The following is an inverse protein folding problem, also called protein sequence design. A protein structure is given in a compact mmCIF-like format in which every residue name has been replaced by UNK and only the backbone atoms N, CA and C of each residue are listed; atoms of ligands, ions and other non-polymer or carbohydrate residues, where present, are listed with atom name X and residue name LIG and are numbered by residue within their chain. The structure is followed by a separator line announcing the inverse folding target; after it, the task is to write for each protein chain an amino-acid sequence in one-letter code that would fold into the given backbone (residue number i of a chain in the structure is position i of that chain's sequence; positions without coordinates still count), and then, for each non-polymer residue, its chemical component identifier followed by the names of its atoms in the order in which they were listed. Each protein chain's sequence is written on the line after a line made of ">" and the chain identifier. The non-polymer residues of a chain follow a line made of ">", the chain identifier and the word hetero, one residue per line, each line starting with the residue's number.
data_IF_218846349854
#
_entry.id   IF_218846349854
#
_cell.length_a   1.000
_cell.length_b   1.000
_cell.length_c   1.000
_cell.angle_alpha   90.00
_cell.angle_beta   90.00
_cell.angle_gamma   90.00
#
_symmetry.space_group_name_H-M   'P 1'
#
loop_
_entity.id
_entity.type
_entity.pdbx_description
1 polymer ?
#
# COMPACT_ATOMS: atom_id res chain seq x y z
N UNK A 1 -17.16 14.14 2.97
CA UNK A 1 -16.14 14.77 4.54
C UNK A 1 -15.29 13.47 5.03
N UNK A 2 -14.61 13.19 5.18
CA UNK A 2 -13.87 11.99 6.23
C UNK A 2 -14.26 12.67 7.67
N UNK A 3 -14.86 11.66 8.66
CA UNK A 3 -14.69 11.53 9.76
C UNK A 3 -13.46 11.59 10.63
N UNK A 4 -13.16 12.09 11.54
CA UNK A 4 -11.84 12.00 12.12
C UNK A 4 -11.60 10.44 12.63
N UNK A 5 -12.29 9.26 12.91
CA UNK A 5 -11.77 8.52 13.14
C UNK A 5 -11.58 7.41 12.20
N UNK A 6 -12.39 7.81 10.72
CA UNK A 6 -11.95 7.62 9.56
C UNK A 6 -10.43 8.16 8.75
N UNK A 7 -10.34 9.36 8.91
CA UNK A 7 -9.25 9.59 8.72
C UNK A 7 -8.08 9.57 9.73
N UNK A 8 -8.35 8.87 10.88
CA UNK A 8 -6.99 8.15 11.57
C UNK A 8 -7.01 6.68 11.33
N UNK A 9 -7.66 5.88 10.80
CA UNK A 9 -7.28 4.25 9.77
C UNK A 9 -6.83 5.20 9.07
N UNK A 10 -6.98 6.10 7.80
CA UNK A 10 -6.21 5.91 7.50
C UNK A 10 -4.79 6.73 7.28
N UNK A 11 -4.61 7.63 8.58
CA UNK A 11 -3.51 7.69 8.43
C UNK A 11 -2.36 6.62 8.96
N UNK A 12 -3.00 5.71 9.79
CA UNK A 12 -2.41 5.02 10.24
C UNK A 12 -1.77 3.88 8.93
N UNK A 13 -2.50 4.05 7.98
CA UNK A 13 -2.12 2.83 6.59
C UNK A 13 -0.42 3.62 6.30
N UNK A 14 -0.74 5.23 6.01
CA UNK A 14 0.28 5.79 5.89
C UNK A 14 1.33 5.71 6.88
N UNK A 15 1.50 5.57 8.15
CA UNK A 15 2.41 5.46 9.09
C UNK A 15 2.97 4.06 8.50
N UNK A 16 2.08 3.00 8.39
CA UNK A 16 2.76 1.73 8.27
C UNK A 16 3.40 1.72 6.98
N UNK A 17 3.47 2.65 6.19
CA UNK A 17 4.07 2.23 4.69
C UNK A 17 5.57 2.80 5.23
N UNK A 18 6.20 3.42 6.21
CA UNK A 18 7.51 3.73 6.41
C UNK A 18 7.54 2.56 7.01
N UNK A 19 6.88 1.72 7.45
CA UNK A 19 7.82 0.22 7.98
C UNK A 19 8.01 -0.44 7.12
N UNK A 20 6.92 -0.40 5.83
CA UNK A 20 7.54 -1.13 4.44
C UNK A 20 8.65 -0.41 3.76
N UNK A 21 8.94 0.88 4.34
CA UNK A 21 10.24 0.70 3.06
C UNK A 21 11.58 0.31 3.79
N UNK A 22 11.55 -0.97 4.63
CA UNK A 22 12.82 -1.10 5.05
C UNK A 22 13.98 -2.11 4.41
N UNK A 23 15.33 -1.89 4.20
CA UNK A 23 15.89 -2.66 3.19
C UNK A 23 15.59 -3.75 2.92
N UNK A 24 14.68 -4.68 3.75
CA UNK A 24 14.14 -6.08 3.05
C UNK A 24 13.05 -6.20 3.29
N UNK A 25 12.33 -5.53 2.35
CA UNK A 25 10.58 -5.89 2.43
C UNK A 25 10.43 -7.45 2.48
N UNK A 26 9.26 -7.47 3.12
CA UNK A 26 8.80 -8.72 3.47
C UNK A 26 7.23 -9.19 2.66
N UNK A 27 7.33 -10.14 1.61
CA UNK A 27 6.19 -10.28 1.04
C UNK A 27 5.17 -10.18 1.98
N UNK A 28 4.95 -11.18 2.87
CA UNK A 28 3.95 -10.97 3.67
C UNK A 28 3.97 -10.00 4.17
N UNK A 29 4.48 -9.40 4.66
CA UNK A 29 4.21 -8.07 5.19
C UNK A 29 3.10 -6.97 4.49
N UNK A 30 3.74 -6.90 3.47
CA UNK A 30 3.20 -6.11 2.30
C UNK A 30 1.81 -6.73 1.65
N UNK A 31 1.80 -8.03 2.00
CA UNK A 31 0.19 -8.26 1.48
C UNK A 31 -0.71 -8.26 2.79
N UNK A 32 -0.49 -8.48 3.63
CA UNK A 32 -1.38 -7.86 4.92
C UNK A 32 -1.06 -6.51 5.14
N UNK A 33 -0.71 -5.40 4.36
CA UNK A 33 -0.61 -4.00 4.93
C UNK A 33 -1.67 -3.75 3.65
N UNK A 34 -1.43 -4.34 2.49
CA UNK A 34 -2.18 -4.03 1.30
C UNK A 34 -3.81 -5.00 1.46
N UNK A 35 -3.85 -5.94 2.07
CA UNK A 35 -5.20 -6.04 2.51
C UNK A 35 -5.77 -5.62 3.72
N UNK A 36 -5.66 -4.96 4.04
CA UNK A 36 -5.79 -3.94 5.10
C UNK A 36 -6.15 -2.90 4.68
N UNK A 37 -5.40 -2.31 4.18
CA UNK A 37 -5.53 -0.65 3.54
C UNK A 37 -6.62 -0.74 2.18
N UNK A 38 -6.71 -1.76 1.36
CA UNK A 38 -8.27 -1.99 0.72
C UNK A 38 -9.35 -1.97 1.70
N UNK A 39 -9.54 -3.06 2.76
CA UNK A 39 -10.63 -3.35 3.96
C UNK A 39 -10.67 -1.53 4.53
N UNK A 40 -9.89 -1.31 4.81
CA UNK A 40 -10.00 0.36 5.77
C UNK A 40 -10.34 1.40 4.34
N UNK A 41 -9.94 1.65 3.54
CA UNK A 41 -10.88 2.86 2.35
C UNK A 41 -12.41 2.03 2.19
N UNK A 42 -12.67 0.72 1.67
CA UNK A 42 -13.84 -0.32 1.31
C UNK A 42 -14.83 0.48 2.30
N UNK A 43 -14.21 0.41 4.06
CA UNK A 43 -15.14 1.13 5.19
C UNK A 43 -15.14 2.13 5.17
N UNK A 44 -14.34 3.23 4.79
CA UNK A 44 -14.66 4.54 4.92
C UNK A 44 -15.72 5.24 3.29
N UNK A 45 -14.75 4.65 2.54
CA UNK A 45 -15.90 5.15 1.23
C UNK A 45 -16.81 4.27 0.60
N UNK A 46 -16.68 3.14 0.69
CA UNK A 46 -17.97 2.38 0.23
C UNK A 46 -17.26 1.30 -0.96
N UNK A 47 -17.69 -0.08 -0.66
CA UNK A 47 -17.58 -1.20 -2.06
C UNK A 47 -17.98 -0.26 -3.33
N UNK A 48 -17.10 -0.16 -3.94
CA UNK A 48 -17.60 0.07 -5.56
C UNK A 48 -17.33 2.01 -5.68
N UNK A 49 -16.59 2.54 -4.61
CA UNK A 49 -16.61 3.89 -4.62
C UNK A 49 -15.52 4.18 -5.98
N UNK A 50 -15.04 5.49 -6.19
CA UNK A 50 -14.28 5.85 -6.88
C UNK A 50 -12.87 5.39 -6.01
N UNK A 51 -12.58 5.85 -5.13
CA UNK A 51 -11.51 5.94 -3.84
C UNK A 51 -10.89 4.43 -3.83
N UNK A 52 -11.81 3.12 -3.47
CA UNK A 52 -11.34 2.02 -3.73
C UNK A 52 -10.93 1.67 -5.27
N UNK A 53 -11.56 1.87 -6.18
CA UNK A 53 -11.18 1.80 -7.43
C UNK A 53 -9.74 2.37 -7.84
N UNK A 54 -9.56 3.67 -7.60
CA UNK A 54 -8.40 4.01 -7.49
C UNK A 54 -6.91 3.23 -6.73
N UNK A 55 -7.14 3.34 -5.49
CA UNK A 55 -6.29 2.60 -5.09
C UNK A 55 -6.18 0.78 -5.25
N UNK A 56 -6.84 0.45 -5.76
CA UNK A 56 -6.91 -1.26 -6.61
C UNK A 56 -6.06 -1.27 -7.66
N UNK A 57 -6.31 0.37 -8.19
CA UNK A 57 -5.51 0.60 -9.54
C UNK A 57 -3.88 1.03 -9.58
N UNK A 58 -3.53 1.14 -8.60
CA UNK A 58 -1.93 1.03 -7.96
C UNK A 58 -1.15 -0.31 -8.59
N UNK A 59 -0.31 0.24 -9.53
CA UNK A 59 0.97 -0.69 -9.93
C UNK A 59 1.83 -0.95 -8.72
N UNK A 60 1.63 -2.03 -7.61
CA UNK A 60 2.52 -2.73 -7.04
C UNK A 60 3.38 -3.60 -7.33
N UNK A 61 4.44 -3.46 -6.84
CA UNK A 61 6.02 -4.69 -7.12
C UNK A 61 5.51 -5.96 -7.14
N UNK A 62 5.22 -7.19 -8.14
CA UNK A 62 4.64 -8.57 -8.02
C UNK A 62 5.51 -9.14 -7.95
N UNK A 63 5.71 -9.85 -6.42
CA UNK A 63 6.65 -10.77 -5.88
C UNK A 63 6.43 -11.63 -5.95
N UNK A 64 5.27 -12.23 -6.81
CA UNK A 64 5.06 -13.45 -7.73
C UNK A 64 5.71 -13.85 -8.96
N UNK A 65 6.49 -12.72 -9.34
CA UNK A 65 6.91 -12.65 -10.57
C UNK A 65 8.79 -12.94 -10.37
N UNK A 66 8.92 -12.82 -9.51
CA UNK A 66 10.49 -13.55 -8.86
C UNK A 66 11.20 -14.85 -8.77
N UNK A 67 10.72 -15.51 -10.05
CA UNK A 67 10.50 -17.15 -10.29
C UNK A 67 12.20 -17.21 -10.37
N UNK A 68 12.49 -18.15 -8.88
CA UNK A 68 13.82 -18.87 -9.50
C UNK A 68 14.79 -18.51 -8.13
N UNK A 69 14.20 -17.49 -7.34
CA UNK A 69 14.45 -16.04 -6.12
C UNK A 69 14.28 -17.29 -4.68
N UNK A 70 15.08 -17.24 -4.01
CA UNK A 70 14.19 -17.34 -2.04
C UNK A 70 13.51 -16.72 -2.22
N UNK A 71 12.69 -16.55 -0.63
CA UNK A 71 10.96 -15.80 -0.72
C UNK A 71 11.98 -14.67 0.18
N UNK A 72 13.04 -15.38 0.71
CA UNK A 72 14.07 -14.11 1.82
C UNK A 72 15.11 -13.58 0.85
N UNK A 73 15.21 -13.69 -0.52
CA UNK A 73 16.10 -13.03 -0.96
C UNK A 73 15.71 -11.13 -1.10
N UNK A 74 16.92 -10.46 -1.09
CA UNK A 74 16.99 -9.36 -0.68
C UNK A 74 16.14 -8.75 -2.15
N UNK A 75 15.76 -7.74 -2.40
CA UNK A 75 15.11 -7.16 -4.24
C UNK A 75 16.49 -6.37 -4.55
N UNK A 76 16.50 -6.68 -5.84
CA UNK A 76 17.40 -5.73 -6.47
C UNK A 76 17.21 -4.85 -6.29
N UNK A 77 17.98 -3.84 -7.20
CA UNK A 77 18.05 -2.45 -6.85
C UNK A 77 16.27 -1.87 -8.06
N UNK A 78 16.18 -2.68 -9.15
CA UNK A 78 15.21 -2.25 -10.05
C UNK A 78 13.93 -2.49 -9.17
N UNK A 79 14.31 -4.17 -8.62
CA UNK A 79 12.87 -4.44 -7.98
C UNK A 79 12.78 -3.02 -6.81
N UNK A 80 13.42 -2.96 -5.79
CA UNK A 80 13.22 -2.08 -5.04
C UNK A 80 12.56 -0.86 -5.47
N UNK A 81 13.11 0.02 -6.68
CA UNK A 81 12.67 0.98 -6.88
C UNK A 81 11.31 0.66 -7.25
N UNK A 82 10.72 -0.15 -7.80
CA UNK A 82 9.79 -0.36 -8.25
C UNK A 82 8.79 -0.58 -7.19
N UNK A 83 9.35 -1.06 -6.09
CA UNK A 83 8.57 -1.69 -4.94
C UNK A 83 7.96 -0.01 -4.32
N UNK A 84 9.08 0.77 -3.95
CA UNK A 84 9.10 1.90 -3.27
C UNK A 84 8.22 2.71 -4.31
N UNK A 85 8.10 2.86 -5.42
CA UNK A 85 7.10 3.70 -6.21
C UNK A 85 5.80 3.53 -6.13
N UNK A 86 5.12 2.14 -5.88
CA UNK A 86 4.13 1.45 -5.35
C UNK A 86 3.85 2.05 -4.21
N UNK A 87 4.70 2.10 -3.00
CA UNK A 87 4.38 2.64 -2.07
C UNK A 87 3.70 4.11 -2.08
N UNK A 88 5.00 4.94 -2.77
CA UNK A 88 4.71 6.51 -2.81
C UNK A 88 3.61 6.74 -3.39
N UNK A 89 2.80 5.87 -4.47
CA UNK A 89 1.84 5.87 -5.27
C UNK A 89 0.83 5.99 -3.84
N UNK A 90 1.05 4.99 -3.19
CA UNK A 90 -0.33 4.87 -2.08
C UNK A 90 -0.06 5.62 -1.32
N UNK A 91 0.71 5.86 -1.02
CA UNK A 91 0.67 7.55 -0.05
C UNK A 91 0.29 8.57 -0.37
N UNK A 92 0.22 8.79 -1.51
CA UNK A 92 -0.01 10.49 -2.29
C UNK A 92 -1.65 9.99 -2.06
N UNK A 93 -1.90 8.98 -2.80
CA UNK A 93 -3.34 8.84 -2.86
C UNK A 93 -4.30 8.96 -1.48
N UNK A 94 -3.63 8.03 -0.30
CA UNK A 94 -3.60 7.78 0.75
C UNK A 94 -4.02 9.35 1.40
N UNK A 95 -2.90 10.07 1.12
CA UNK A 95 -3.12 11.50 1.75
C UNK A 95 -4.31 12.43 1.25
N UNK A 96 -4.28 12.07 -0.11
CA UNK A 96 -5.53 12.97 -0.65
C UNK A 96 -6.82 12.90 -0.11
N UNK A 97 -7.09 11.34 -0.03
CA UNK A 97 -8.21 11.13 0.96
C UNK A 97 -8.21 11.63 1.77
N UNK A 98 -7.49 11.87 2.95
CA UNK A 98 -7.72 12.37 4.40
C UNK A 98 -7.37 14.19 3.88
N UNK A 99 -7.03 15.22 3.16
CA UNK A 99 -7.30 16.03 2.39
C UNK A 99 -8.24 16.91 1.99
N UNK A 100 -8.94 15.81 1.40
CA UNK A 100 -10.19 15.82 0.59
C UNK A 100 -11.14 16.39 1.16
#
# INVERSE_FOLDING_TARGET
>A
MVKAEEKSKIQSLISDLNGLRSRNPEESKFKEWKDKAEKNVEEVFGKGSEQIGRFKSIRFFDFSKRVGMPKDAPLREEERSAFIRGLEDARRLLSRFIEG
#
